data_IF_372953131229
#
_entry.id   IF_372953131229
#
_cell.length_a   1.000
_cell.length_b   1.000
_cell.length_c   1.000
_cell.angle_alpha   90.00
_cell.angle_beta   90.00
_cell.angle_gamma   90.00
#
_symmetry.space_group_name_H-M   'P 1'
#
loop_
_entity.id
_entity.type
_entity.pdbx_description
1 polymer ?
#
# COMPACT_ATOMS: atom_id res chain seq x y z
N UNK A 1 19.58 -21.39 -7.32
CA UNK A 1 20.36 -20.20 -7.06
C UNK A 1 20.48 -19.15 -7.77
N UNK A 2 19.11 -18.44 -7.50
CA UNK A 2 19.42 -17.02 -7.91
C UNK A 2 20.20 -16.06 -7.06
N UNK A 3 20.94 -15.05 -7.82
CA UNK A 3 21.86 -14.03 -7.35
C UNK A 3 21.65 -13.10 -6.45
N UNK A 4 22.40 -12.52 -5.40
CA UNK A 4 21.17 -11.63 -4.37
C UNK A 4 21.52 -10.31 -5.04
N UNK A 5 22.29 -10.09 -6.22
CA UNK A 5 21.90 -8.82 -7.03
C UNK A 5 20.67 -8.66 -7.85
N UNK A 6 20.26 -9.75 -8.64
CA UNK A 6 19.05 -9.06 -9.29
C UNK A 6 17.48 -9.15 -8.49
N UNK A 7 17.67 -8.91 -7.25
CA UNK A 7 16.47 -8.85 -6.21
C UNK A 7 16.01 -7.54 -5.99
N UNK A 8 16.82 -6.28 -6.59
CA UNK A 8 16.92 -5.06 -6.03
C UNK A 8 15.48 -3.95 -7.07
N UNK A 9 14.69 -5.30 -8.19
CA UNK A 9 13.50 -4.79 -8.39
C UNK A 9 12.48 -5.47 -8.06
N UNK A 10 12.75 -5.98 -6.87
CA UNK A 10 11.40 -6.73 -6.42
C UNK A 10 11.13 -6.74 -4.85
N UNK A 11 11.74 -5.86 -4.24
CA UNK A 11 11.59 -5.55 -2.90
C UNK A 11 10.60 -5.19 -2.29
N UNK A 12 9.26 -4.79 -3.41
CA UNK A 12 7.69 -4.36 -2.90
C UNK A 12 7.43 -5.78 -3.39
N UNK A 13 7.86 -6.69 -3.31
CA UNK A 13 7.12 -8.31 -3.25
C UNK A 13 6.46 -8.41 -2.10
N UNK A 14 5.23 -9.61 -2.11
CA UNK A 14 4.61 -9.73 -0.55
C UNK A 14 5.41 -10.43 -0.18
N UNK A 15 6.27 -11.60 -0.07
CA UNK A 15 6.90 -12.60 0.57
C UNK A 15 8.48 -11.57 0.81
N UNK A 16 8.88 -10.44 0.15
CA UNK A 16 9.81 -9.65 0.68
C UNK A 16 9.23 -8.60 1.99
N UNK A 17 8.47 -8.23 2.03
CA UNK A 17 7.70 -7.74 2.64
C UNK A 17 7.05 -8.39 4.17
N UNK A 18 6.36 -9.44 3.76
CA UNK A 18 5.79 -10.07 4.74
C UNK A 18 6.98 -9.94 6.17
N UNK A 19 8.05 -10.30 6.09
CA UNK A 19 8.95 -10.77 7.62
C UNK A 19 9.21 -9.44 8.43
N UNK A 20 8.63 -8.21 7.70
CA UNK A 20 9.14 -7.10 8.37
C UNK A 20 7.38 -6.39 8.62
N UNK A 21 5.72 -6.76 7.27
CA UNK A 21 4.97 -6.53 7.70
C UNK A 21 4.00 -7.12 8.57
N UNK A 22 4.13 -8.45 8.64
CA UNK A 22 2.98 -9.60 8.59
C UNK A 22 2.65 -9.09 10.30
N UNK A 23 0.92 -8.75 9.88
CA UNK A 23 0.08 -8.75 11.49
C UNK A 23 0.60 -7.19 11.87
N UNK A 24 1.28 -6.34 11.25
CA UNK A 24 1.66 -4.96 11.88
C UNK A 24 -0.02 -3.96 11.08
N UNK A 25 -0.02 -3.26 11.71
CA UNK A 25 -1.58 -2.05 12.04
C UNK A 25 -0.32 -0.66 11.33
N UNK A 26 -0.88 -0.40 10.12
CA UNK A 26 -0.20 0.55 9.19
C UNK A 26 -1.07 1.39 8.66
N UNK A 27 -0.65 2.61 8.94
CA UNK A 27 -1.72 3.90 8.47
C UNK A 27 -0.72 4.75 7.63
N UNK A 28 -1.72 4.43 6.21
CA UNK A 28 -1.58 5.54 5.01
C UNK A 28 -2.44 6.61 4.69
N UNK A 29 -1.40 7.56 5.14
CA UNK A 29 -1.80 9.27 4.79
C UNK A 29 -1.56 9.46 3.11
N UNK A 30 -2.58 9.94 2.57
CA UNK A 30 -2.66 10.40 1.11
C UNK A 30 -3.40 11.89 1.29
N UNK A 31 -1.87 12.31 0.42
CA UNK A 31 -2.31 14.04 0.03
C UNK A 31 -2.70 13.83 -1.79
N UNK A 32 -3.00 15.42 -2.03
CA UNK A 32 -2.92 15.39 -3.22
C UNK A 32 -1.94 15.96 -4.39
N UNK A 33 -1.03 14.21 -4.50
CA UNK A 33 -0.49 14.39 -5.91
C UNK A 33 -0.04 13.07 -6.43
N UNK A 34 0.48 13.70 -7.83
CA UNK A 34 0.70 12.54 -8.90
C UNK A 34 0.96 10.96 -8.10
N UNK A 35 1.93 10.95 -6.88
CA UNK A 35 2.45 9.67 -6.63
C UNK A 35 0.72 8.79 -6.38
N UNK A 36 -0.24 9.03 -5.61
CA UNK A 36 -1.27 8.37 -5.70
C UNK A 36 -1.84 7.19 -6.27
N UNK A 37 -1.20 7.40 -7.60
CA UNK A 37 -1.28 5.79 -8.69
C UNK A 37 -0.54 4.77 -8.04
N UNK A 38 0.56 5.19 -7.57
CA UNK A 38 1.88 4.07 -7.47
C UNK A 38 1.43 3.55 -5.81
N UNK A 39 0.67 4.57 -4.65
CA UNK A 39 0.36 4.24 -3.96
C UNK A 39 -0.51 2.92 -3.70
N UNK A 40 -1.30 3.53 -4.83
CA UNK A 40 -2.72 2.09 -4.83
C UNK A 40 -1.50 0.72 -4.88
N UNK A 41 -0.62 0.30 -5.44
CA UNK A 41 0.18 -0.73 -5.46
C UNK A 41 0.89 -1.11 -4.13
N UNK A 42 1.26 0.09 -3.71
CA UNK A 42 1.64 -0.03 -2.05
C UNK A 42 0.80 -0.82 -1.18
N UNK A 43 0.09 -0.15 -1.28
CA UNK A 43 -1.04 -0.51 -0.50
C UNK A 43 -1.81 -1.66 -0.19
N UNK A 44 -1.58 -2.56 -1.82
CA UNK A 44 -2.62 -3.99 -2.39
C UNK A 44 -1.28 -4.99 -1.48
N UNK A 45 0.39 -4.37 -2.12
CA UNK A 45 1.19 -5.15 -1.60
C UNK A 45 1.59 -5.30 -0.09
N UNK A 46 1.01 -4.44 0.64
CA UNK A 46 1.02 -4.48 2.10
C UNK A 46 0.15 -5.52 2.49
N UNK A 47 -1.11 -4.90 2.04
CA UNK A 47 -2.39 -5.64 2.67
C UNK A 47 -2.01 -7.84 1.94
N UNK A 48 -1.82 -7.74 1.29
CA UNK A 48 -1.06 -9.04 0.44
C UNK A 48 0.12 -9.90 1.32
N UNK A 49 1.03 -9.34 1.89
CA UNK A 49 1.98 -9.42 2.99
C UNK A 49 1.31 -9.46 4.63
N UNK A 50 -0.07 -9.30 4.48
CA UNK A 50 -0.32 -9.87 5.91
C UNK A 50 -0.15 -8.42 6.93
N UNK A 51 0.23 -7.20 6.12
CA UNK A 51 -0.38 -6.24 6.94
C UNK A 51 -1.70 -5.52 7.12
N UNK A 52 -2.35 -5.27 8.52
CA UNK A 52 -3.67 -4.45 8.69
C UNK A 52 -3.15 -3.04 8.25
N UNK A 53 -3.75 -3.00 6.54
CA UNK A 53 -3.54 -1.51 6.09
C UNK A 53 -5.10 -0.15 6.73
N UNK A 54 -5.17 0.49 7.03
CA UNK A 54 -5.63 1.71 7.09
C UNK A 54 -5.17 3.11 6.36
N UNK A 55 -6.19 3.24 5.98
CA UNK A 55 -5.99 4.48 4.67
C UNK A 55 -6.93 5.81 5.37
N UNK A 56 -5.97 6.94 5.24
CA UNK A 56 -6.72 7.96 5.52
C UNK A 56 -6.08 9.23 3.94
N UNK A 57 -7.04 9.96 3.45
CA UNK A 57 -7.09 10.41 2.00
C UNK A 57 -7.50 12.19 2.92
N UNK A 58 -7.22 13.09 2.00
CA UNK A 58 -7.13 14.42 2.05
C UNK A 58 -8.35 14.73 0.70
N UNK A 59 -9.09 15.79 0.70
CA UNK A 59 -10.55 16.04 -0.34
C UNK A 59 -9.43 16.34 -1.96
N UNK A 60 -7.68 16.99 -1.38
CA UNK A 60 -7.41 16.93 -2.65
C UNK A 60 -6.95 15.89 -3.21
N UNK A 61 -6.62 14.52 -2.72
CA UNK A 61 -6.01 13.29 -2.93
C UNK A 61 -7.49 12.73 -3.49
N UNK A 62 -8.50 12.75 -3.08
CA UNK A 62 -9.72 11.91 -3.32
C UNK A 62 -10.31 12.56 -4.91
N UNK A 63 -9.30 13.66 -5.18
CA UNK A 63 -9.86 14.31 -6.93
C UNK A 63 -9.21 13.34 -7.50
N UNK A 64 -8.17 12.60 -7.56
CA UNK A 64 -7.25 11.98 -8.34
C UNK A 64 -7.66 10.15 -8.23
N UNK A 65 -7.80 9.65 -7.02
CA UNK A 65 -7.55 8.14 -6.91
C UNK A 65 -9.20 8.50 -5.73
N UNK A 66 -10.53 7.79 -6.22
CA UNK A 66 -11.81 7.48 -5.38
C UNK A 66 -11.46 6.40 -3.83
N UNK A 67 -11.78 6.44 -2.90
CA UNK A 67 -11.69 6.61 -1.75
C UNK A 67 -11.72 4.73 -1.45
N UNK A 68 -12.67 4.22 -2.17
CA UNK A 68 -13.41 2.71 -2.56
C UNK A 68 -12.11 1.97 -3.54
N UNK A 69 -11.68 2.71 -4.10
CA UNK A 69 -10.51 1.96 -4.50
C UNK A 69 -9.44 1.37 -3.41
N UNK A 70 -9.26 2.15 -2.66
CA UNK A 70 -8.13 1.87 -1.62
C UNK A 70 -8.87 1.48 -0.61
N UNK A 71 -10.14 1.31 -0.22
CA UNK A 71 -11.25 0.08 0.48
C UNK A 71 -11.21 -1.31 -0.07
N UNK A 72 -10.82 -1.30 -1.28
CA UNK A 72 -11.27 -2.81 -1.76
C UNK A 72 -9.30 -3.26 -1.98
N UNK A 73 -8.68 -2.02 -1.88
CA UNK A 73 -7.01 -2.90 -1.86
C UNK A 73 -6.84 -3.31 -0.51
N UNK A 74 -7.16 -2.64 0.55
CA UNK A 74 -6.39 -2.74 1.92
C UNK A 74 -7.57 -3.91 2.62
N UNK A 75 -8.84 -4.07 2.79
CA UNK A 75 -9.57 -5.01 2.86
C UNK A 75 -10.39 -3.81 4.32
N UNK A 76 -10.16 -2.46 4.36
CA UNK A 76 -10.26 -2.08 5.73
C UNK A 76 -11.23 -0.75 5.45
N UNK A 77 -11.57 0.20 6.23
CA UNK A 77 -12.09 1.17 6.51
C UNK A 77 -11.19 2.71 5.86
N UNK A 78 -11.83 3.62 4.67
CA UNK A 78 -11.11 4.87 4.00
C UNK A 78 -11.60 5.74 4.98
N UNK A 79 -10.70 6.53 5.37
CA UNK A 79 -11.02 7.76 6.46
C UNK A 79 -10.86 8.98 5.01
N UNK A 80 -11.61 10.24 4.87
CA UNK A 80 -11.57 11.37 3.97
C UNK A 80 -11.62 12.78 4.52
#
# INVERSE_FOLDING_TARGET
MTSPSDNAKNWLAPDALRPHVEDKSILVGISGGIAVYKVCTVVSRLAQAGAQVTVAMTPAATKFVAPITFQALSGNAVYT
#
